data_IF_507439447733
#
_entry.id   IF_507439447733
#
_cell.length_a   1.000
_cell.length_b   1.000
_cell.length_c   1.000
_cell.angle_alpha   90.00
_cell.angle_beta   90.00
_cell.angle_gamma   90.00
#
_symmetry.space_group_name_H-M   'P 1'
#
loop_
_entity.id
_entity.type
_entity.pdbx_description
1 polymer ?
#
# COMPACT_ATOMS: atom_id res chain seq x y z
N UNK A 1 9.45 -41.99 50.48
CA UNK A 1 9.90 -42.37 49.23
C UNK A 1 9.74 -40.65 48.52
N UNK A 2 11.32 -40.20 48.68
CA UNK A 2 12.26 -39.78 47.71
C UNK A 2 11.97 -39.36 46.20
N UNK A 3 12.36 -37.77 46.13
CA UNK A 3 12.13 -37.15 44.92
C UNK A 3 13.26 -37.73 43.88
N UNK A 4 12.74 -37.67 42.72
CA UNK A 4 13.55 -37.88 41.38
C UNK A 4 13.47 -36.51 40.13
N UNK A 5 14.01 -35.49 41.25
CA UNK A 5 14.57 -34.46 39.98
C UNK A 5 15.35 -35.02 38.65
N UNK A 6 14.55 -35.39 37.29
CA UNK A 6 14.97 -35.32 36.21
C UNK A 6 16.14 -34.42 35.50
N UNK A 7 17.38 -34.92 35.72
CA UNK A 7 18.81 -34.07 35.18
C UNK A 7 17.94 -33.69 33.58
N UNK A 8 17.83 -32.38 32.94
CA UNK A 8 17.95 -32.15 32.10
C UNK A 8 18.69 -30.92 31.59
N UNK A 9 20.07 -30.48 31.60
CA UNK A 9 20.72 -29.79 31.29
C UNK A 9 21.18 -29.68 29.73
N UNK A 10 20.65 -28.41 29.16
CA UNK A 10 21.01 -28.50 27.94
C UNK A 10 21.99 -27.16 28.27
N UNK A 11 23.16 -27.27 27.86
CA UNK A 11 24.64 -26.61 27.97
C UNK A 11 24.41 -26.02 26.58
N UNK A 12 23.86 -24.39 27.25
CA UNK A 12 23.92 -23.33 26.34
C UNK A 12 24.85 -22.84 25.33
N UNK A 13 25.13 -23.20 23.95
CA UNK A 13 26.34 -22.97 23.20
C UNK A 13 26.14 -21.51 23.40
N UNK A 14 27.41 -20.74 23.46
CA UNK A 14 27.74 -19.49 23.02
C UNK A 14 28.47 -18.83 22.26
N UNK A 15 28.38 -19.77 21.45
CA UNK A 15 28.77 -19.04 19.35
C UNK A 15 27.80 -18.57 18.93
N UNK A 16 27.43 -17.62 18.67
CA UNK A 16 26.56 -17.16 17.39
C UNK A 16 27.38 -16.66 16.69
N UNK A 17 27.11 -17.18 15.18
CA UNK A 17 27.51 -16.39 13.99
C UNK A 17 27.05 -14.88 14.02
N UNK A 18 27.63 -13.84 13.28
CA UNK A 18 27.20 -12.74 13.38
C UNK A 18 26.32 -12.65 12.53
N UNK A 19 25.45 -11.33 12.48
CA UNK A 19 24.14 -11.64 12.32
C UNK A 19 24.60 -10.83 10.10
N UNK A 20 23.86 -11.14 9.20
CA UNK A 20 24.63 -10.52 7.93
C UNK A 20 24.35 -9.27 7.63
N UNK A 21 25.25 -8.26 7.43
CA UNK A 21 25.18 -7.02 7.29
C UNK A 21 24.37 -6.35 6.07
N UNK A 22 22.88 -5.68 6.57
CA UNK A 22 21.85 -4.89 4.82
C UNK A 22 22.96 -4.23 4.44
N UNK A 23 23.14 -4.40 3.45
CA UNK A 23 24.14 -3.20 2.17
C UNK A 23 22.46 -2.32 2.17
N UNK A 24 22.69 -1.50 2.06
CA UNK A 24 21.90 -0.18 1.86
C UNK A 24 21.54 -0.07 0.39
N UNK A 25 20.21 0.12 -0.28
CA UNK A 25 20.27 0.26 -2.07
C UNK A 25 20.84 1.65 -2.56
N UNK A 26 21.43 1.79 -3.84
CA UNK A 26 22.10 2.80 -4.15
C UNK A 26 20.88 4.12 -4.49
N UNK A 27 20.93 5.55 -4.54
CA UNK A 27 20.09 6.63 -4.72
C UNK A 27 20.17 6.42 -6.49
N UNK A 28 18.82 6.87 -6.46
CA UNK A 28 18.80 7.13 -8.13
C UNK A 28 19.10 8.71 -8.19
N UNK A 29 19.76 9.15 -9.48
CA UNK A 29 20.39 9.95 -9.82
C UNK A 29 19.42 10.68 -10.66
N UNK A 30 18.35 12.14 -10.48
CA UNK A 30 18.14 12.92 -11.25
C UNK A 30 18.91 13.93 -11.74
N UNK A 31 18.19 13.97 -13.11
CA UNK A 31 18.56 14.34 -14.84
C UNK A 31 17.84 16.16 -15.04
N UNK A 32 18.51 16.77 -15.32
CA UNK A 32 18.42 18.38 -15.23
C UNK A 32 17.85 18.66 -16.38
N UNK A 33 16.68 19.51 -16.11
CA UNK A 33 15.97 20.58 -17.40
C UNK A 33 16.84 21.32 -17.73
N UNK A 34 16.91 21.48 -19.20
CA UNK A 34 17.77 22.51 -19.65
C UNK A 34 16.78 24.26 -20.18
N UNK A 35 17.53 25.49 -20.32
CA UNK A 35 17.23 26.70 -20.39
C UNK A 35 17.02 26.82 -21.55
N UNK A 36 15.81 27.84 -21.64
CA UNK A 36 15.26 28.90 -22.62
C UNK A 36 16.63 29.57 -24.25
N UNK A 37 16.13 30.19 -24.82
CA UNK A 37 16.67 31.37 -25.32
C UNK A 37 16.97 31.00 -26.91
N UNK A 38 16.99 32.35 -27.80
CA UNK A 38 16.58 33.79 -27.80
C UNK A 38 16.67 33.98 -29.72
N UNK A 39 15.72 34.71 -30.08
CA UNK A 39 14.91 35.39 -30.98
C UNK A 39 16.46 35.75 -31.38
N UNK A 40 16.94 35.61 -32.86
CA UNK A 40 17.41 36.59 -33.67
C UNK A 40 16.77 37.15 -35.09
N UNK A 41 16.38 38.25 -35.10
CA UNK A 41 16.28 39.08 -36.47
C UNK A 41 17.19 39.18 -37.11
N UNK A 42 16.97 39.03 -38.56
CA UNK A 42 17.79 39.81 -39.70
C UNK A 42 16.98 40.92 -40.33
N UNK A 43 17.41 41.98 -40.73
CA UNK A 43 16.68 42.60 -41.39
C UNK A 43 17.12 42.82 -43.29
N UNK A 44 16.74 42.77 -43.78
CA UNK A 44 17.07 43.04 -45.53
C UNK A 44 16.19 44.74 -45.71
N UNK A 45 16.72 45.92 -46.00
CA UNK A 45 16.23 46.39 -46.75
C UNK A 45 16.61 46.43 -48.22
N UNK A 46 15.54 46.73 -49.01
CA UNK A 46 15.74 48.18 -49.62
C UNK A 46 14.59 47.75 -51.24
N UNK A 47 13.78 48.55 -51.28
CA UNK A 47 13.33 49.62 -52.25
C UNK A 47 12.42 48.46 -53.42
N UNK A 48 10.88 48.67 -53.16
CA UNK A 48 9.79 48.08 -54.48
C UNK A 48 8.90 48.99 -54.21
N UNK A 49 8.58 50.01 -55.07
CA UNK A 49 7.74 50.90 -55.07
C UNK A 49 6.43 49.74 -55.12
N UNK A 50 4.92 50.77 -54.29
CA UNK A 50 3.38 50.81 -55.48
C UNK A 50 2.46 50.75 -54.52
N UNK A 51 1.87 51.89 -54.44
CA UNK A 51 0.33 52.46 -54.26
C UNK A 51 0.21 52.14 -52.97
N UNK A 52 0.00 53.31 -52.23
CA UNK A 52 -1.66 52.99 -51.23
C UNK A 52 -2.81 52.55 -52.25
N UNK A 53 -3.32 50.98 -51.54
CA UNK A 53 -4.64 51.08 -51.28
C UNK A 53 -5.10 50.68 -50.03
N UNK A 54 -6.40 51.67 -49.85
CA UNK A 54 -7.05 51.07 -48.24
C UNK A 54 -7.99 50.25 -48.66
N UNK A 55 -7.37 49.11 -47.95
CA UNK A 55 -8.25 47.96 -48.05
C UNK A 55 -9.39 48.11 -46.81
N UNK A 56 -10.45 48.47 -47.02
CA UNK A 56 -12.11 48.87 -46.36
C UNK A 56 -12.15 47.17 -45.83
N UNK A 57 -11.94 46.30 -44.80
CA UNK A 57 -12.38 44.87 -44.30
C UNK A 57 -13.89 45.38 -44.11
N UNK A 58 -14.49 44.55 -45.57
CA UNK A 58 -16.10 44.06 -45.57
C UNK A 58 -16.04 43.17 -44.48
N UNK A 59 -16.54 42.63 -43.36
CA UNK A 59 -16.66 42.03 -42.38
C UNK A 59 -17.28 40.59 -42.83
N UNK A 60 -16.94 40.02 -42.94
CA UNK A 60 -17.05 38.46 -43.63
C UNK A 60 -18.20 37.59 -42.57
N UNK A 61 -19.50 37.67 -43.26
CA UNK A 61 -20.52 37.37 -42.64
C UNK A 61 -20.59 35.78 -42.78
N UNK A 62 -20.20 35.33 -41.23
CA UNK A 62 -20.48 33.65 -41.51
C UNK A 62 -21.98 32.99 -41.94
N UNK A 63 -22.02 32.59 -42.96
CA UNK A 63 -23.43 31.73 -42.66
C UNK A 63 -23.27 30.63 -42.86
N UNK A 64 -24.09 29.74 -41.93
CA UNK A 64 -23.79 28.38 -41.23
C UNK A 64 -25.00 27.78 -42.35
N UNK A 65 -24.64 27.03 -43.06
CA UNK A 65 -25.66 26.51 -43.83
C UNK A 65 -25.73 24.58 -43.03
N UNK A 66 -27.12 24.80 -42.70
CA UNK A 66 -26.99 23.32 -41.84
C UNK A 66 -27.61 22.61 -43.10
N UNK A 67 -26.88 21.49 -43.08
CA UNK A 67 -27.35 20.55 -44.33
C UNK A 67 -27.84 19.14 -43.45
N UNK A 68 -29.47 19.52 -43.50
CA UNK A 68 -30.29 18.38 -42.97
C UNK A 68 -29.87 17.27 -44.13
N UNK A 69 -29.10 16.42 -44.11
CA UNK A 69 -29.14 15.27 -45.63
C UNK A 69 -29.22 14.01 -44.21
N UNK A 70 -30.30 13.02 -44.96
CA UNK A 70 -30.31 12.05 -43.62
C UNK A 70 -29.22 11.21 -42.77
N UNK A 71 -27.82 11.36 -43.77
CA UNK A 71 -27.11 10.50 -43.22
C UNK A 71 -26.53 11.92 -41.91
N UNK A 72 -26.32 12.52 -41.75
CA UNK A 72 -26.11 13.94 -40.68
C UNK A 72 -26.87 13.54 -39.62
N UNK A 73 -28.41 13.40 -40.19
CA UNK A 73 -29.27 13.01 -38.95
C UNK A 73 -29.04 11.49 -38.03
N UNK A 74 -28.53 10.52 -38.95
CA UNK A 74 -28.39 9.42 -38.52
C UNK A 74 -27.56 9.30 -37.52
N UNK A 75 -26.61 10.56 -37.86
CA UNK A 75 -25.02 10.39 -36.83
C UNK A 75 -25.32 11.52 -35.67
N UNK A 76 -25.72 12.21 -35.55
CA UNK A 76 -26.40 13.23 -34.60
C UNK A 76 -27.12 12.24 -33.93
N UNK A 77 -27.80 11.45 -33.97
CA UNK A 77 -28.80 10.78 -33.39
C UNK A 77 -27.98 9.58 -32.90
N UNK A 78 -27.18 8.97 -33.15
CA UNK A 78 -26.25 8.24 -32.70
C UNK A 78 -24.98 8.10 -31.85
N UNK A 79 -25.05 9.79 -31.85
CA UNK A 79 -24.15 10.61 -30.74
C UNK A 79 -24.70 10.41 -29.52
N UNK A 80 -25.85 10.98 -29.69
CA UNK A 80 -26.49 11.52 -28.58
C UNK A 80 -27.16 10.07 -28.04
N UNK A 81 -27.54 8.92 -28.76
CA UNK A 81 -28.01 7.24 -28.36
C UNK A 81 -26.96 7.23 -27.39
N UNK A 82 -25.94 7.28 -27.97
CA UNK A 82 -24.16 6.73 -27.15
C UNK A 82 -23.65 7.52 -25.92
N UNK A 83 -24.20 8.78 -26.03
CA UNK A 83 -23.97 9.92 -25.14
C UNK A 83 -24.67 9.51 -23.85
N UNK A 84 -26.15 9.57 -24.15
CA UNK A 84 -27.06 9.07 -22.92
C UNK A 84 -26.95 7.43 -22.31
N UNK A 85 -26.57 6.40 -22.97
CA UNK A 85 -26.19 5.18 -22.99
C UNK A 85 -25.18 5.02 -21.87
N UNK A 86 -23.87 5.67 -22.07
CA UNK A 86 -22.67 6.69 -21.44
C UNK A 86 -23.01 6.81 -20.28
N UNK A 87 -24.09 7.99 -20.03
CA UNK A 87 -24.37 8.65 -18.62
C UNK A 87 -25.41 7.78 -18.07
N UNK A 88 -26.12 7.32 -18.31
CA UNK A 88 -27.15 5.99 -17.90
C UNK A 88 -25.71 5.09 -16.96
N UNK A 89 -24.73 4.61 -17.81
CA UNK A 89 -24.16 3.90 -17.11
C UNK A 89 -23.06 4.16 -16.28
N UNK A 90 -22.49 5.50 -16.38
CA UNK A 90 -21.81 6.17 -15.13
C UNK A 90 -22.81 6.56 -14.23
N UNK A 91 -24.32 6.72 -14.15
CA UNK A 91 -24.99 7.17 -13.08
C UNK A 91 -25.40 6.01 -12.39
N UNK A 92 -25.22 4.42 -12.88
CA UNK A 92 -25.70 3.06 -12.44
C UNK A 92 -24.29 2.51 -11.71
N UNK A 93 -22.96 3.12 -11.91
CA UNK A 93 -22.38 2.78 -11.70
C UNK A 93 -21.60 3.32 -9.87
N UNK A 94 -21.46 2.40 -9.35
CA UNK A 94 -21.53 2.66 -7.96
C UNK A 94 -20.32 2.94 -7.65
N UNK A 95 -19.40 4.36 -6.88
CA UNK A 95 -18.64 4.47 -6.22
C UNK A 95 -17.93 3.56 -5.83
N UNK A 96 -16.97 2.80 -5.77
CA UNK A 96 -16.06 2.24 -5.13
C UNK A 96 -15.91 2.47 -3.89
N UNK A 97 -16.33 2.32 -2.74
CA UNK A 97 -16.23 3.26 -1.65
C UNK A 97 -14.78 2.36 -1.21
N UNK A 98 -13.60 3.51 -1.22
CA UNK A 98 -12.32 2.90 -0.48
C UNK A 98 -12.97 3.04 1.24
N UNK A 99 -12.60 2.03 1.51
CA UNK A 99 -12.19 1.64 2.58
C UNK A 99 -11.78 2.60 3.81
N UNK A 100 -12.45 3.41 4.14
CA UNK A 100 -12.15 4.36 5.66
C UNK A 100 -11.86 3.68 6.48
N UNK A 101 -10.72 3.18 6.75
CA UNK A 101 -10.09 2.62 7.44
C UNK A 101 -10.05 3.32 8.84
N UNK A 102 -11.15 3.82 9.46
CA UNK A 102 -11.09 4.55 10.69
C UNK A 102 -10.51 3.89 12.10
N UNK A 103 -10.09 2.86 11.38
CA UNK A 103 -9.22 1.94 12.53
C UNK A 103 -7.98 1.65 12.16
N UNK A 104 -7.08 2.54 12.93
CA UNK A 104 -5.60 2.84 12.02
C UNK A 104 -4.77 1.41 12.58
N UNK A 105 -5.10 -0.06 12.98
CA UNK A 105 -4.46 -1.20 12.89
C UNK A 105 -4.58 -1.47 11.26
N UNK A 106 -3.26 -1.62 11.19
CA UNK A 106 -3.01 -2.55 9.75
C UNK A 106 -3.04 -1.07 8.74
N UNK A 107 -2.53 -0.37 8.91
CA UNK A 107 -2.33 0.76 8.07
C UNK A 107 -0.90 0.65 7.63
N UNK A 108 0.19 0.41 8.74
CA UNK A 108 1.35 0.48 8.66
C UNK A 108 1.89 -0.96 8.40
N UNK A 109 2.89 -1.14 8.29
CA UNK A 109 3.84 -2.73 8.43
C UNK A 109 3.26 -2.78 9.87
N UNK A 110 2.76 -4.70 10.24
CA UNK A 110 2.74 -5.03 11.05
C UNK A 110 4.34 -4.54 12.24
N UNK A 111 4.15 -4.20 13.23
CA UNK A 111 5.81 -4.70 14.17
C UNK A 111 5.41 -5.37 15.30
N UNK A 112 6.07 -6.68 15.19
CA UNK A 112 6.32 -7.49 16.29
C UNK A 112 7.26 -8.51 16.40
N UNK A 113 6.88 -9.43 17.33
CA UNK A 113 7.88 -10.63 17.45
C UNK A 113 6.45 -11.95 17.80
N UNK A 114 7.26 -13.21 17.25
CA UNK A 114 6.47 -14.24 16.65
C UNK A 114 7.46 -15.73 17.37
N UNK A 115 6.69 -16.33 17.98
CA UNK A 115 7.16 -17.69 18.13
C UNK A 115 7.78 -18.71 17.40
N UNK A 116 7.47 -18.89 16.62
CA UNK A 116 7.58 -20.20 15.63
C UNK A 116 9.44 -19.87 14.88
N UNK A 117 9.66 -19.01 14.64
CA UNK A 117 10.87 -18.96 14.60
C UNK A 117 12.58 -19.26 15.61
N UNK A 118 11.62 -19.56 16.77
CA UNK A 118 12.60 -19.61 17.72
C UNK A 118 12.26 -20.78 18.52
N UNK A 119 11.15 -21.30 18.65
CA UNK A 119 10.24 -22.34 19.31
C UNK A 119 9.80 -23.24 18.68
N UNK A 120 9.23 -23.47 17.11
CA UNK A 120 8.42 -24.08 16.73
C UNK A 120 6.79 -24.68 17.88
N UNK A 121 6.98 -25.55 18.41
CA UNK A 121 5.68 -26.19 19.45
C UNK A 121 6.44 -26.11 20.34
N UNK A 122 7.92 -25.49 20.74
CA UNK A 122 8.56 -25.64 22.09
C UNK A 122 8.26 -24.51 22.75
N UNK A 123 6.76 -24.08 22.87
CA UNK A 123 6.51 -22.84 23.42
C UNK A 123 5.75 -23.14 25.18
N UNK A 124 5.77 -22.12 25.95
CA UNK A 124 5.01 -22.30 26.69
C UNK A 124 4.80 -20.64 27.68
N UNK A 125 3.89 -20.72 28.73
CA UNK A 125 3.69 -19.04 29.53
C UNK A 125 4.99 -17.97 29.34
N UNK A 126 6.07 -19.06 30.35
CA UNK A 126 7.05 -18.23 30.76
C UNK A 126 8.15 -17.78 29.48
N UNK A 127 8.41 -18.50 28.72
CA UNK A 127 8.86 -18.13 27.51
C UNK A 127 7.99 -16.82 26.40
N UNK A 128 6.74 -16.59 26.31
CA UNK A 128 6.26 -15.84 26.07
C UNK A 128 6.40 -14.61 26.97
N UNK A 129 5.95 -14.74 28.13
CA UNK A 129 6.27 -13.61 29.13
C UNK A 129 7.70 -13.28 29.45
N UNK A 130 8.62 -14.12 29.03
CA UNK A 130 10.05 -13.37 29.26
C UNK A 130 10.31 -12.78 28.08
N UNK A 131 10.12 -13.33 27.02
CA UNK A 131 10.25 -12.63 25.57
C UNK A 131 9.58 -11.21 25.77
N UNK A 132 8.72 -10.76 26.17
CA UNK A 132 7.49 -9.56 26.39
C UNK A 132 8.52 -8.70 27.27
N UNK A 133 8.79 -9.33 28.57
CA UNK A 133 9.52 -8.47 29.30
C UNK A 133 10.89 -8.05 28.55
N UNK A 134 12.11 -8.84 27.83
CA UNK A 134 13.13 -8.61 26.81
C UNK A 134 12.14 -7.52 25.76
N UNK A 135 11.65 -7.61 24.97
CA UNK A 135 10.97 -6.53 23.60
C UNK A 135 10.96 -5.11 24.96
N UNK A 136 10.67 -5.07 26.10
CA UNK A 136 10.39 -3.93 27.06
C UNK A 136 11.78 -3.59 27.00
N UNK A 137 12.97 -4.48 27.98
CA UNK A 137 13.93 -3.70 28.35
C UNK A 137 15.01 -3.48 27.55
N UNK A 138 14.91 -4.01 25.70
CA UNK A 138 15.34 -3.84 25.22
C UNK A 138 15.31 -2.21 24.43
N UNK A 139 14.20 -1.50 24.32
CA UNK A 139 13.30 -0.74 24.23
C UNK A 139 13.32 -1.10 22.73
N UNK A 140 12.65 -2.25 22.25
CA UNK A 140 12.03 -2.63 21.49
C UNK A 140 10.62 -1.76 20.93
N UNK A 141 9.68 -2.27 22.55
CA UNK A 141 8.22 -1.74 22.34
C UNK A 141 8.15 0.14 22.01
N UNK A 142 9.47 0.66 22.26
CA UNK A 142 9.68 1.92 22.44
C UNK A 142 9.86 2.34 20.73
N UNK A 143 10.68 1.13 19.97
CA UNK A 143 10.67 0.95 18.42
C UNK A 143 9.60 1.01 17.98
N UNK A 144 8.17 0.63 18.78
CA UNK A 144 7.27 0.15 17.82
C UNK A 144 6.70 -1.11 17.60
N UNK A 145 7.56 -2.27 18.04
CA UNK A 145 7.39 -3.67 18.22
C UNK A 145 6.33 -4.25 19.30
N UNK A 146 4.80 -3.92 19.35
CA UNK A 146 3.66 -3.95 20.15
C UNK A 146 3.03 -5.06 20.36
N UNK A 147 3.45 -5.76 19.51
CA UNK A 147 2.74 -7.21 19.34
C UNK A 147 3.42 -8.47 19.89
N UNK A 148 3.11 -9.99 20.37
CA UNK A 148 3.29 -11.10 20.82
C UNK A 148 3.02 -11.54 20.09
N UNK A 149 2.95 -12.55 18.90
CA UNK A 149 2.56 -13.25 18.18
C UNK A 149 2.75 -14.77 18.50
N UNK A 150 1.62 -15.37 19.19
CA UNK A 150 1.90 -17.04 19.34
C UNK A 150 1.10 -16.98 18.13
N UNK A 151 2.42 -18.62 17.87
CA UNK A 151 1.89 -19.29 16.30
C UNK A 151 1.54 -20.59 16.91
N UNK A 152 1.96 -21.45 16.30
CA UNK A 152 1.25 -22.91 16.46
C UNK A 152 1.59 -23.67 17.45
N UNK A 153 0.62 -24.42 18.25
CA UNK A 153 0.89 -25.50 18.97
C UNK A 153 0.26 -24.61 19.99
N UNK A 154 -0.26 -23.76 20.80
CA UNK A 154 -0.73 -23.27 21.61
C UNK A 154 -2.17 -23.85 22.53
N UNK A 155 -2.84 -24.63 21.45
CA UNK A 155 -4.06 -25.04 21.96
C UNK A 155 -4.09 -26.52 21.70
N UNK A 156 -4.99 -27.17 23.02
CA UNK A 156 -4.68 -28.37 22.88
C UNK A 156 -4.79 -28.89 21.36
N UNK A 157 -5.17 -30.18 20.83
CA UNK A 157 -5.39 -30.73 19.73
C UNK A 157 -6.93 -31.03 19.20
N UNK A 158 -7.52 -31.50 20.32
CA UNK A 158 -9.09 -31.41 20.22
C UNK A 158 -10.13 -30.67 21.12
N UNK A 159 -10.75 -30.18 20.71
CA UNK A 159 -12.08 -28.83 21.20
C UNK A 159 -12.46 -29.39 22.46
N UNK A 160 -12.75 -28.49 23.07
CA UNK A 160 -13.83 -28.87 24.23
C UNK A 160 -15.02 -29.69 24.27
N UNK A 161 -15.77 -29.13 25.37
CA UNK A 161 -17.49 -30.37 25.41
C UNK A 161 -18.50 -29.10 24.53
N UNK A 162 -17.90 -27.89 24.33
CA UNK A 162 -18.81 -26.64 23.73
C UNK A 162 -18.43 -26.70 22.78
N UNK A 163 -17.50 -27.53 22.20
CA UNK A 163 -16.86 -26.74 20.44
C UNK A 163 -15.75 -25.85 20.59
N UNK A 164 -15.11 -25.69 21.68
CA UNK A 164 -14.07 -24.07 21.92
C UNK A 164 -12.42 -24.71 21.30
N UNK A 165 -11.93 -24.02 20.78
CA UNK A 165 -10.31 -23.76 21.11
C UNK A 165 -10.12 -23.80 22.35
N UNK A 166 -9.48 -24.76 23.22
CA UNK A 166 -8.93 -23.88 24.47
C UNK A 166 -6.85 -23.76 24.04
N UNK A 167 -6.54 -23.15 25.25
CA UNK A 167 -5.27 -22.90 25.07
C UNK A 167 -4.97 -24.49 25.88
N UNK A 168 -3.79 -25.07 25.42
CA UNK A 168 -3.32 -26.51 25.98
C UNK A 168 -2.81 -26.29 27.32
N UNK A 169 -3.07 -27.15 28.38
CA UNK A 169 -2.90 -27.32 29.78
C UNK A 169 -1.50 -27.31 30.10
N UNK A 170 -0.59 -28.35 29.41
CA UNK A 170 0.68 -28.72 29.40
C UNK A 170 1.73 -27.38 29.10
N UNK A 171 1.08 -26.85 28.49
CA UNK A 171 1.71 -25.49 27.65
C UNK A 171 1.67 -24.22 28.99
N UNK A 172 0.92 -24.04 29.62
CA UNK A 172 0.35 -23.67 30.74
C UNK A 172 -0.04 -22.31 29.96
N UNK A 173 -0.23 -21.91 29.20
CA UNK A 173 -0.44 -20.47 28.45
C UNK A 173 -1.53 -20.38 29.11
N UNK A 174 -1.87 -18.81 29.68
CA UNK A 174 -3.33 -18.51 30.34
C UNK A 174 -4.26 -17.99 29.24
N UNK A 175 -5.09 -18.39 29.08
CA UNK A 175 -6.18 -17.71 28.30
C UNK A 175 -6.41 -16.11 28.22
N UNK A 176 -6.05 -15.91 29.28
CA UNK A 176 -5.33 -14.27 29.58
C UNK A 176 -3.95 -14.01 28.44
N UNK A 177 -3.41 -14.63 28.10
CA UNK A 177 -2.65 -14.52 27.27
C UNK A 177 -2.75 -14.93 26.15
N UNK A 178 -3.90 -15.15 25.96
CA UNK A 178 -4.27 -15.71 24.22
C UNK A 178 -5.03 -14.41 23.98
N UNK A 179 -5.02 -13.57 23.27
CA UNK A 179 -6.72 -12.79 22.56
C UNK A 179 -6.64 -12.34 21.57
#
# INVERSE_FOLDING_TARGET
MSYAAGQYGATYDSQRDPAPQIQKPPQSTEEPSGPDGRADEEDTPLLGQAAESTQQSKGRKWTFVVTLTPFNIIMAVGVVALAVVGSIFAALSKPSQAVNNKFEVGRLPFMGWNTWNAYHCEINETIILDNAKLIKSLGLLDAGYNYINIDDCYSEKERDSNGDIVASRYKSILPSVVI
#
